data_IF_545635778425
#
_entry.id   IF_545635778425
#
_cell.length_a   1.000
_cell.length_b   1.000
_cell.length_c   1.000
_cell.angle_alpha   90.00
_cell.angle_beta   90.00
_cell.angle_gamma   90.00
#
_symmetry.space_group_name_H-M   'P 1'
#
loop_
_entity.id
_entity.type
_entity.pdbx_description
1 polymer ?
#
# COMPACT_ATOMS: atom_id res chain seq x y z
N UNK A 1 -20.30 3.78 5.79
CA UNK A 1 -20.83 3.97 6.89
C UNK A 1 -19.94 4.65 8.08
N UNK A 2 -18.62 5.31 7.56
CA UNK A 2 -17.85 6.11 8.61
C UNK A 2 -18.08 8.06 8.35
N UNK A 3 -18.98 8.29 8.21
CA UNK A 3 -19.50 9.81 7.77
C UNK A 3 -20.17 10.24 8.31
N UNK A 4 -21.27 9.46 8.76
CA UNK A 4 -22.69 9.72 9.08
C UNK A 4 -22.82 9.45 10.86
N UNK A 5 -21.73 8.81 11.56
CA UNK A 5 -21.64 9.45 12.91
C UNK A 5 -20.45 10.33 13.19
N UNK A 6 -21.04 11.37 13.64
CA UNK A 6 -20.42 12.60 14.19
C UNK A 6 -19.65 11.99 15.52
N UNK A 7 -18.94 11.14 15.28
CA UNK A 7 -18.36 10.74 16.73
C UNK A 7 -16.59 10.94 16.74
N UNK A 8 -16.28 11.68 17.57
CA UNK A 8 -15.04 12.23 17.81
C UNK A 8 -14.50 11.01 18.57
N UNK A 9 -13.63 10.39 17.57
CA UNK A 9 -12.82 9.24 18.23
C UNK A 9 -11.44 9.52 18.57
N UNK A 10 -11.32 10.95 19.67
CA UNK A 10 -10.08 10.93 20.44
C UNK A 10 -10.85 11.19 21.46
N UNK A 11 -11.78 10.88 21.95
CA UNK A 11 -12.36 10.65 23.50
C UNK A 11 -12.99 8.96 23.31
N UNK A 12 -12.81 8.48 21.91
CA UNK A 12 -13.16 6.52 21.90
C UNK A 12 -11.99 5.75 22.10
N UNK A 13 -12.38 5.26 24.07
CA UNK A 13 -11.12 4.49 24.40
C UNK A 13 -10.87 3.37 23.53
N UNK A 14 -9.72 2.83 22.60
CA UNK A 14 -9.93 2.05 21.96
C UNK A 14 -9.87 0.48 22.66
N UNK A 15 -10.57 -0.64 22.77
CA UNK A 15 -10.52 -1.89 23.29
C UNK A 15 -10.05 -3.07 22.16
N UNK A 16 -9.54 -2.59 21.06
CA UNK A 16 -8.82 -3.35 20.72
C UNK A 16 -7.35 -3.54 20.73
N UNK A 17 -6.77 -4.87 19.82
CA UNK A 17 -5.38 -4.76 20.33
C UNK A 17 -4.57 -4.14 20.38
N UNK A 18 -3.76 -3.55 20.67
CA UNK A 18 -2.75 -2.22 20.59
C UNK A 18 -3.33 -0.94 20.78
N UNK A 19 -4.75 -1.04 21.19
CA UNK A 19 -5.26 0.35 21.94
C UNK A 19 -6.34 0.60 20.53
N UNK A 20 -6.37 -0.21 19.61
CA UNK A 20 -7.06 0.35 18.11
C UNK A 20 -8.65 0.33 18.37
N UNK A 21 -9.39 1.61 17.94
CA UNK A 21 -10.51 1.73 18.04
C UNK A 21 -11.28 0.88 17.33
N UNK A 22 -12.32 -0.23 17.31
CA UNK A 22 -13.34 -1.09 16.55
C UNK A 22 -14.19 -0.60 16.05
N UNK A 23 -14.70 -1.34 15.26
CA UNK A 23 -16.21 -0.78 15.05
C UNK A 23 -17.67 -0.79 16.31
N UNK A 24 -17.45 -1.64 16.96
CA UNK A 24 -18.13 -1.59 18.28
C UNK A 24 -17.61 -0.30 19.15
N UNK A 25 -15.99 0.25 19.79
CA UNK A 25 -16.40 0.96 20.16
C UNK A 25 -16.65 2.68 19.52
N UNK A 26 -16.43 2.93 18.22
CA UNK A 26 -17.44 3.68 17.62
C UNK A 26 -18.90 3.55 17.55
N UNK A 27 -19.60 2.94 17.28
CA UNK A 27 -21.15 2.55 17.69
C UNK A 27 -21.87 3.12 19.38
N UNK A 28 -20.73 2.72 20.40
CA UNK A 28 -20.41 2.52 21.62
C UNK A 28 -20.73 4.87 22.27
N UNK A 29 -19.90 5.00 21.54
CA UNK A 29 -19.13 6.72 21.56
C UNK A 29 -20.24 7.16 20.98
N UNK A 30 -20.94 6.87 19.53
CA UNK A 30 -22.05 7.55 18.49
C UNK A 30 -23.65 7.32 20.08
N UNK A 31 -23.40 6.31 20.20
CA UNK A 31 -24.80 5.96 21.64
C UNK A 31 -24.40 7.06 22.42
N UNK A 32 -23.66 7.19 23.21
CA UNK A 32 -23.59 8.13 23.91
C UNK A 32 -23.19 9.76 23.42
N UNK A 33 -22.42 10.18 22.76
CA UNK A 33 -22.79 11.56 22.28
C UNK A 33 -24.50 12.00 21.98
N UNK A 34 -25.55 11.08 21.71
CA UNK A 34 -26.76 11.20 21.05
C UNK A 34 -27.58 11.18 22.30
N UNK A 35 -27.23 11.31 23.33
CA UNK A 35 -27.90 11.41 24.55
C UNK A 35 -27.35 12.78 25.35
N UNK A 36 -26.14 13.66 24.67
CA UNK A 36 -25.59 14.97 25.58
C UNK A 36 -26.22 15.85 24.45
N UNK A 37 -27.21 16.73 23.51
CA UNK A 37 -27.41 18.01 24.34
C UNK A 37 -28.38 18.50 25.47
N UNK A 38 -28.28 20.09 26.04
CA UNK A 38 -27.35 21.09 24.54
C UNK A 38 -26.35 21.96 25.65
N UNK A 39 -25.90 22.97 25.07
CA UNK A 39 -25.53 24.33 25.43
C UNK A 39 -24.47 25.09 24.97
N UNK A 40 -24.79 26.29 25.06
CA UNK A 40 -23.70 27.52 24.28
C UNK A 40 -22.17 27.41 25.17
N UNK A 41 -21.50 28.20 24.07
CA UNK A 41 -20.19 29.07 24.45
C UNK A 41 -18.58 28.45 24.55
N UNK A 42 -18.24 28.92 23.89
CA UNK A 42 -16.51 29.93 24.25
C UNK A 42 -15.71 28.84 24.38
N UNK A 43 -15.19 29.03 23.14
CA UNK A 43 -13.37 29.68 22.97
C UNK A 43 -12.60 29.05 22.15
N UNK A 44 -12.11 29.80 21.36
CA UNK A 44 -11.33 29.41 20.36
C UNK A 44 -9.56 29.39 20.83
N UNK A 45 -9.21 28.35 20.73
CA UNK A 45 -8.20 27.44 21.29
C UNK A 45 -7.52 27.10 19.40
N UNK A 46 -6.96 28.08 18.52
CA UNK A 46 -6.36 27.71 17.46
C UNK A 46 -5.29 27.07 17.79
N UNK A 47 -5.59 25.10 17.98
CA UNK A 47 -4.14 24.54 17.98
C UNK A 47 -3.74 24.48 16.73
N UNK A 48 -2.23 24.57 16.42
CA UNK A 48 -1.68 24.95 15.04
C UNK A 48 -2.27 23.88 14.26
N UNK A 49 -2.84 23.68 13.35
CA UNK A 49 -3.56 23.29 12.33
C UNK A 49 -2.86 22.42 11.69
N UNK A 50 -2.19 21.45 11.62
CA UNK A 50 -1.04 20.34 10.87
C UNK A 50 -1.71 21.14 9.58
N UNK A 51 -1.49 21.19 8.27
CA UNK A 51 -1.42 21.45 7.41
C UNK A 51 -1.40 19.62 7.05
N UNK A 52 -2.73 18.98 6.62
CA UNK A 52 -2.70 17.65 6.23
C UNK A 52 -2.89 18.18 4.79
N UNK A 53 -1.91 18.26 4.02
CA UNK A 53 -1.27 17.96 2.71
C UNK A 53 -2.21 17.92 1.97
N UNK A 54 -2.80 18.34 0.19
CA UNK A 54 -3.56 18.35 -0.56
C UNK A 54 -3.67 16.59 -0.61
N UNK A 55 -5.01 16.35 -1.09
CA UNK A 55 -5.12 14.80 -1.24
C UNK A 55 -5.46 14.93 -2.57
N UNK A 56 -4.45 14.72 -3.76
CA UNK A 56 -5.13 14.31 -5.25
C UNK A 56 -5.94 12.74 -5.42
N UNK A 57 -6.70 12.75 -6.48
CA UNK A 57 -7.58 11.80 -6.60
C UNK A 57 -6.74 11.06 -7.60
N UNK A 58 -6.44 9.57 -7.36
CA UNK A 58 -5.79 8.86 -8.38
C UNK A 58 -6.48 8.41 -9.73
N UNK A 59 -5.61 8.29 -10.49
CA UNK A 59 -6.34 8.46 -12.17
C UNK A 59 -6.96 6.93 -11.82
N UNK A 60 -8.04 6.65 -12.98
CA UNK A 60 -8.63 5.71 -13.29
C UNK A 60 -7.30 4.44 -13.47
N UNK A 61 -6.32 4.76 -14.02
CA UNK A 61 -5.16 3.86 -13.84
C UNK A 61 -4.06 3.45 -12.76
N UNK A 62 -4.16 4.31 -11.77
CA UNK A 62 -3.09 4.12 -10.74
C UNK A 62 -4.16 3.39 -9.90
N UNK A 63 -5.93 4.05 -9.80
CA UNK A 63 -6.47 2.97 -9.33
C UNK A 63 -6.97 0.92 -9.46
N UNK A 64 -6.59 1.20 -11.18
CA UNK A 64 -5.80 -0.52 -11.70
C UNK A 64 -5.12 -1.18 -11.58
N UNK A 65 -3.90 -0.39 -10.86
CA UNK A 65 -2.89 -0.82 -10.42
C UNK A 65 -2.99 -1.17 -8.74
N UNK A 66 -3.38 -0.33 -8.43
CA UNK A 66 -3.66 -0.91 -6.86
C UNK A 66 -4.07 -1.40 -6.36
N UNK A 67 -5.24 -2.01 -7.31
CA UNK A 67 -5.98 -2.97 -7.02
C UNK A 67 -5.59 -4.18 -7.50
N UNK A 68 -4.87 -4.49 -8.49
CA UNK A 68 -4.03 -5.43 -8.54
C UNK A 68 -2.66 -5.84 -8.16
N UNK A 69 -2.44 -4.76 -6.92
CA UNK A 69 -1.49 -5.53 -6.00
C UNK A 69 -1.80 -5.44 -5.04
N UNK A 70 -2.87 -5.11 -4.10
CA UNK A 70 -4.34 -5.25 -3.37
C UNK A 70 -4.58 -6.77 -3.77
N UNK A 71 -4.43 -7.81 -4.69
CA UNK A 71 -4.77 -8.46 -5.14
C UNK A 71 -4.23 -9.91 -5.04
N UNK A 72 -2.98 -9.49 -5.02
CA UNK A 72 -1.53 -10.20 -5.66
C UNK A 72 -0.90 -10.65 -3.94
N UNK A 73 -1.34 -9.97 -2.86
CA UNK A 73 -0.83 -10.36 -1.70
C UNK A 73 -1.57 -11.30 -1.12
N UNK A 74 -2.68 -11.86 -1.92
CA UNK A 74 -3.67 -13.09 -1.45
C UNK A 74 -2.41 -14.31 -1.55
N UNK A 75 -1.27 -13.92 -3.01
CA UNK A 75 -0.68 -15.32 -3.26
C UNK A 75 0.45 -15.42 -1.89
N UNK A 76 0.65 -16.50 -1.64
CA UNK A 76 2.24 -16.43 -0.41
C UNK A 76 3.12 -16.35 -1.51
N UNK A 77 3.74 -15.29 -0.85
CA UNK A 77 5.28 -14.92 -1.05
C UNK A 77 6.48 -15.32 -0.87
N UNK A 78 7.38 -16.07 -1.22
CA UNK A 78 8.82 -16.52 -1.26
C UNK A 78 9.77 -15.86 -1.76
N UNK A 79 10.76 -14.94 -1.15
CA UNK A 79 11.57 -14.11 -1.90
C UNK A 79 12.75 -14.54 -1.54
N UNK A 80 13.47 -15.33 -2.78
CA UNK A 80 15.09 -15.93 -3.22
C UNK A 80 15.96 -14.79 -3.76
N UNK A 81 17.05 -14.86 -3.09
CA UNK A 81 18.47 -13.41 -3.66
C UNK A 81 19.26 -14.55 -3.72
N UNK A 82 19.96 -14.85 -4.53
CA UNK A 82 21.23 -14.88 -5.69
C UNK A 82 22.32 -14.08 -5.74
N UNK A 83 23.32 -14.62 -5.63
CA UNK A 83 24.58 -13.34 -6.07
C UNK A 83 24.99 -14.46 -7.03
N UNK A 84 25.71 -13.90 -8.47
CA UNK A 84 26.04 -14.55 -9.68
C UNK A 84 27.09 -13.56 -10.00
N UNK A 85 28.54 -14.94 -10.59
CA UNK A 85 28.73 -13.81 -11.15
C UNK A 85 28.99 -13.57 -12.92
N UNK A 86 28.79 -12.28 -13.29
CA UNK A 86 28.85 -12.38 -15.21
C UNK A 86 29.73 -11.95 -15.83
N UNK A 87 30.55 -12.21 -15.26
CA UNK A 87 31.96 -12.34 -16.41
C UNK A 87 31.96 -12.66 -17.57
N UNK A 88 31.77 -14.07 -18.02
CA UNK A 88 30.98 -14.85 -19.13
C UNK A 88 30.45 -14.10 -19.94
N UNK A 89 28.99 -13.54 -18.82
CA UNK A 89 27.64 -12.97 -19.97
C UNK A 89 28.10 -11.45 -20.11
N UNK A 90 29.15 -10.61 -19.47
CA UNK A 90 29.42 -9.73 -19.77
C UNK A 90 30.40 -9.45 -21.16
N UNK A 91 31.14 -10.66 -21.39
CA UNK A 91 32.27 -11.06 -22.44
C UNK A 91 31.27 -11.00 -23.72
N UNK A 92 30.20 -11.85 -23.54
CA UNK A 92 29.43 -11.95 -24.43
C UNK A 92 28.55 -10.90 -25.13
N UNK A 93 28.09 -9.70 -24.30
CA UNK A 93 27.36 -8.82 -24.66
C UNK A 93 28.50 -7.95 -24.94
N UNK A 94 29.39 -7.62 -24.50
CA UNK A 94 30.44 -6.65 -25.44
C UNK A 94 30.57 -7.15 -27.27
N UNK A 95 30.23 -8.49 -27.49
CA UNK A 95 30.48 -8.90 -28.73
C UNK A 95 29.33 -8.56 -29.68
N UNK A 96 28.11 -8.74 -29.08
CA UNK A 96 27.02 -8.63 -29.10
C UNK A 96 25.92 -7.11 -29.37
N UNK A 97 26.55 -6.64 -28.38
CA UNK A 97 26.25 -4.83 -28.35
C UNK A 97 26.26 -4.06 -29.86
N UNK A 98 26.83 -4.86 -30.47
CA UNK A 98 27.10 -3.99 -32.10
C UNK A 98 26.18 -4.03 -32.97
N UNK A 99 25.14 -5.45 -32.31
CA UNK A 99 23.98 -6.07 -32.87
C UNK A 99 22.36 -4.75 -32.63
N UNK A 100 22.82 -4.60 -31.80
CA UNK A 100 21.46 -3.67 -31.00
C UNK A 100 20.72 -4.14 -30.07
N UNK A 101 21.33 -5.61 -29.11
CA UNK A 101 20.96 -6.77 -28.03
C UNK A 101 21.21 -5.66 -26.81
N UNK A 102 20.56 -5.60 -26.09
CA UNK A 102 20.48 -5.38 -24.50
C UNK A 102 20.56 -6.67 -23.46
N UNK A 103 21.03 -6.06 -22.20
CA UNK A 103 21.35 -6.58 -21.26
C UNK A 103 19.84 -7.75 -20.77
N UNK A 104 18.85 -6.55 -20.99
CA UNK A 104 17.73 -6.64 -20.36
C UNK A 104 17.00 -7.90 -21.90
N UNK A 105 16.92 -8.25 -22.85
CA UNK A 105 16.91 -8.89 -23.69
C UNK A 105 17.44 -9.87 -23.62
N UNK A 106 18.96 -10.17 -23.14
CA UNK A 106 19.54 -11.82 -23.02
C UNK A 106 18.98 -12.12 -21.92
N UNK A 107 18.42 -11.44 -20.28
CA UNK A 107 17.54 -11.79 -19.78
C UNK A 107 16.10 -12.42 -19.97
N UNK A 108 15.73 -11.70 -20.46
CA UNK A 108 14.56 -12.30 -21.11
C UNK A 108 14.71 -13.42 -21.10
N UNK A 109 15.27 -14.04 -22.57
CA UNK A 109 15.81 -15.12 -22.84
C UNK A 109 16.28 -16.61 -21.73
N UNK A 110 17.12 -15.80 -21.15
CA UNK A 110 17.41 -16.59 -20.40
C UNK A 110 16.33 -17.06 -19.40
N UNK A 111 15.36 -16.45 -18.92
CA UNK A 111 14.46 -16.90 -18.27
C UNK A 111 13.69 -17.63 -18.99
N UNK A 112 13.07 -17.40 -20.26
CA UNK A 112 12.37 -18.03 -21.10
C UNK A 112 12.95 -19.52 -21.42
N UNK A 113 14.20 -19.44 -21.53
CA UNK A 113 14.91 -21.18 -21.69
C UNK A 113 14.58 -21.55 -20.13
N UNK A 114 14.59 -20.92 -19.40
CA UNK A 114 14.96 -21.77 -18.17
C UNK A 114 13.24 -22.14 -17.55
N UNK A 115 12.02 -21.82 -18.07
CA UNK A 115 10.78 -22.10 -18.31
C UNK A 115 10.92 -23.58 -19.01
N UNK A 116 11.20 -23.55 -20.48
CA UNK A 116 11.23 -24.55 -21.14
C UNK A 116 11.75 -25.68 -20.44
N UNK A 117 12.85 -25.42 -19.91
CA UNK A 117 13.77 -26.65 -19.41
C UNK A 117 12.99 -27.11 -17.85
N UNK A 118 12.05 -26.29 -16.81
CA UNK A 118 11.37 -26.63 -16.01
C UNK A 118 10.33 -26.45 -15.95
N UNK A 119 9.38 -27.10 -17.15
CA UNK A 119 7.89 -26.91 -16.87
C UNK A 119 7.28 -27.54 -15.85
N UNK A 120 6.62 -26.79 -15.17
CA UNK A 120 5.84 -27.00 -13.88
C UNK A 120 4.97 -27.57 -14.49
#
# INVERSE_FOLDING_TARGET
>A
MLKELSVDLRTVVGTGPQGRIVAKDVEAAAAMAAVAAPEAGGRTSVAPSVDLGSTAPFTAMQNAVCRNMVESLSVPTFRIGYTFSTNALDALYKKIKSKGVTMTALLAKATALALVMHRW
#
